data_IF_721722634553
#
_entry.id   IF_721722634553
#
_cell.length_a   1.000
_cell.length_b   1.000
_cell.length_c   1.000
_cell.angle_alpha   90.00
_cell.angle_beta   90.00
_cell.angle_gamma   90.00
#
_symmetry.space_group_name_H-M   'P 1'
#
loop_
_entity.id
_entity.type
_entity.pdbx_description
1 polymer ?
#
# COMPACT_ATOMS: atom_id res chain seq x y z
N UNK A 1 -4.86 16.96 -3.89
CA UNK A 1 -4.19 15.51 -4.25
C UNK A 1 -2.80 15.40 -3.58
N UNK A 2 -2.65 14.85 -2.42
CA UNK A 2 -1.83 15.15 -1.04
C UNK A 2 -1.22 13.42 -1.35
N UNK A 3 0.32 13.41 -2.15
CA UNK A 3 1.03 12.36 -2.22
C UNK A 3 1.18 12.07 -0.62
N UNK A 4 0.97 11.05 -0.35
CA UNK A 4 1.85 10.42 1.60
C UNK A 4 2.56 9.00 1.09
N UNK A 5 3.21 8.71 2.03
CA UNK A 5 4.17 7.40 2.01
C UNK A 5 3.55 6.52 3.03
N UNK A 6 3.20 5.08 2.37
CA UNK A 6 2.33 4.38 3.27
C UNK A 6 2.48 2.68 2.71
N UNK A 7 2.26 2.02 3.17
CA UNK A 7 2.61 0.58 3.10
C UNK A 7 1.51 -0.21 2.60
N UNK A 8 1.81 -0.83 1.21
CA UNK A 8 1.38 -1.97 0.40
C UNK A 8 1.66 -3.30 0.73
N UNK A 9 0.26 -4.19 1.00
CA UNK A 9 0.01 -5.30 1.65
C UNK A 9 0.25 -6.16 0.37
N UNK A 10 1.23 -7.16 0.61
CA UNK A 10 1.15 -8.36 -0.18
C UNK A 10 0.97 -9.76 0.43
N UNK A 11 0.90 -10.73 -0.18
CA UNK A 11 1.56 -11.99 0.67
C UNK A 11 0.36 -13.28 0.80
N UNK A 12 0.41 -14.22 1.49
CA UNK A 12 -0.61 -15.27 1.81
C UNK A 12 -1.49 -15.10 3.22
N UNK A 13 -2.56 -15.74 3.04
CA UNK A 13 -3.24 -15.68 4.21
C UNK A 13 -2.34 -16.29 5.20
N UNK A 14 -2.28 -15.63 6.75
CA UNK A 14 -1.11 -15.97 7.54
C UNK A 14 0.81 -15.68 7.29
N UNK A 15 0.45 -14.93 6.53
CA UNK A 15 2.31 -15.11 5.80
C UNK A 15 2.20 -13.12 4.80
N UNK A 16 1.39 -12.24 5.57
CA UNK A 16 1.77 -10.71 4.81
C UNK A 16 3.08 -10.56 4.50
N UNK A 17 3.39 -10.08 3.53
CA UNK A 17 4.37 -8.84 3.64
C UNK A 17 4.01 -7.09 3.02
N UNK A 18 4.92 -6.70 3.26
CA UNK A 18 4.31 -5.34 3.20
C UNK A 18 5.86 -4.49 2.67
N UNK A 19 4.95 -3.63 1.96
CA UNK A 19 6.00 -2.68 0.78
C UNK A 19 6.38 -1.04 0.72
N UNK A 20 6.80 -0.40 0.75
CA UNK A 20 7.01 1.23 1.10
C UNK A 20 6.58 1.30 -0.18
N UNK A 21 5.68 2.13 -0.19
CA UNK A 21 4.74 2.88 -1.76
C UNK A 21 4.26 4.09 -1.84
N UNK A 22 4.49 5.02 -2.71
CA UNK A 22 4.72 6.66 -2.85
C UNK A 22 3.24 6.71 -3.24
N UNK A 23 2.23 6.72 -2.78
CA UNK A 23 0.60 7.11 -3.28
C UNK A 23 -0.38 8.17 -2.95
N UNK A 24 -0.85 8.97 -3.82
CA UNK A 24 -1.93 9.78 -3.46
C UNK A 24 -2.87 9.06 -2.69
N UNK A 25 -3.12 10.16 -1.10
CA UNK A 25 -4.42 9.94 -0.60
C UNK A 25 -5.94 8.86 -0.78
N UNK A 26 -6.17 9.49 -1.92
CA UNK A 26 -7.18 8.98 -2.41
C UNK A 26 -7.50 7.51 -3.27
N UNK A 27 -5.86 7.05 -3.41
CA UNK A 27 -5.77 5.56 -3.87
C UNK A 27 -6.11 4.70 -3.33
N UNK A 28 -6.70 3.47 -3.68
CA UNK A 28 -6.63 1.94 -3.00
C UNK A 28 -5.50 1.75 -2.19
N UNK A 29 -5.27 0.95 -0.91
CA UNK A 29 -4.16 0.71 -0.50
C UNK A 29 -3.06 -0.79 -1.51
N UNK A 30 -3.55 -1.30 -1.82
CA UNK A 30 -3.14 -2.24 -2.18
C UNK A 30 -2.83 -2.20 -3.88
N UNK A 31 -3.22 -1.53 -4.55
CA UNK A 31 -2.83 -1.37 -5.67
C UNK A 31 -3.27 0.21 -6.15
N UNK A 32 -3.60 0.47 -7.47
CA UNK A 32 -4.08 1.77 -7.76
C UNK A 32 -5.41 2.33 -7.89
#
# INVERSE_FOLDING_TARGET
MSVSLRLSRGGSKKRPYYKVVVSNSRAPRDGK
#
